data_IF_977890886994
#
_entry.id   IF_977890886994
#
_cell.length_a   1.000
_cell.length_b   1.000
_cell.length_c   1.000
_cell.angle_alpha   90.00
_cell.angle_beta   90.00
_cell.angle_gamma   90.00
#
_symmetry.space_group_name_H-M   'P 1'
#
loop_
_entity.id
_entity.type
_entity.pdbx_description
1 polymer ?
#
# COMPACT_ATOMS: atom_id res chain seq x y z
N UNK A 1 2.47 -8.81 -17.00
CA UNK A 1 2.30 -8.86 -15.82
C UNK A 1 2.20 -10.31 -15.32
N UNK A 2 3.17 -10.64 -14.26
CA UNK A 2 3.12 -12.45 -13.84
C UNK A 2 2.23 -12.78 -13.47
N UNK A 3 1.12 -13.89 -13.79
CA UNK A 3 0.06 -14.64 -13.76
C UNK A 3 0.17 -14.55 -12.13
N UNK A 4 1.29 -15.02 -11.61
CA UNK A 4 1.37 -15.74 -9.72
C UNK A 4 1.09 -14.74 -9.00
N UNK A 5 0.51 -13.60 -9.18
CA UNK A 5 0.33 -12.28 -8.04
C UNK A 5 -1.32 -12.45 -8.71
N UNK A 6 -2.05 -12.56 -9.15
CA UNK A 6 -3.83 -12.60 -9.35
C UNK A 6 -4.49 -13.26 -8.14
N UNK A 7 -4.26 -12.73 -6.85
CA UNK A 7 -4.60 -13.62 -5.89
C UNK A 7 -6.05 -12.54 -5.45
N UNK A 8 -7.53 -13.20 -5.07
CA UNK A 8 -8.41 -12.16 -5.20
C UNK A 8 -8.83 -11.81 -4.05
N UNK A 9 -7.56 -11.33 -2.68
CA UNK A 9 -7.11 -10.72 -1.65
C UNK A 9 -7.16 -9.50 -2.40
N UNK A 10 -6.27 -9.20 -2.81
CA UNK A 10 -5.63 -7.63 -3.91
C UNK A 10 -6.61 -7.04 -4.33
N UNK A 11 -7.60 -7.80 -5.01
CA UNK A 11 -8.89 -6.81 -6.16
C UNK A 11 -9.69 -6.52 -4.99
N UNK A 12 -10.01 -5.80 -3.58
CA UNK A 12 -10.57 -5.43 -3.14
C UNK A 12 -9.62 -3.99 -2.71
N UNK A 13 -8.44 -3.87 -3.14
CA UNK A 13 -7.65 -2.52 -2.77
C UNK A 13 -7.77 -1.52 -3.91
N UNK A 14 -7.58 -0.37 -4.02
CA UNK A 14 -7.17 0.55 -5.00
C UNK A 14 -6.15 0.40 -6.26
N UNK A 15 -6.31 0.64 -7.31
CA UNK A 15 -5.45 0.30 -7.86
C UNK A 15 -3.87 0.81 -7.90
N UNK A 16 -3.47 1.98 -7.16
CA UNK A 16 -2.36 2.39 -6.49
C UNK A 16 -2.28 1.46 -5.26
N UNK A 17 -3.03 0.95 -4.39
CA UNK A 17 -3.00 0.63 -2.83
C UNK A 17 -2.21 -1.06 -3.47
N UNK A 18 -3.04 -1.31 -4.90
CA UNK A 18 -2.86 -3.42 -5.28
C UNK A 18 -1.48 -3.22 -5.64
N UNK A 19 -0.86 -1.81 -6.44
CA UNK A 19 0.34 -2.06 -7.10
C UNK A 19 1.27 -2.19 -6.24
N UNK A 20 1.40 -1.50 -5.26
CA UNK A 20 2.10 -1.31 -3.99
C UNK A 20 2.32 -2.31 -2.94
N UNK A 21 1.07 -3.21 -3.07
CA UNK A 21 1.06 -4.68 -2.25
C UNK A 21 1.88 -5.69 -2.95
N UNK A 22 1.87 -5.51 -4.77
CA UNK A 22 2.27 -6.45 -5.69
C UNK A 22 3.66 -6.50 -5.40
N UNK A 23 4.43 -5.16 -5.37
CA UNK A 23 6.24 -4.54 -5.02
C UNK A 23 6.47 -5.23 -3.76
N UNK A 24 5.76 -4.72 -2.67
CA UNK A 24 6.42 -5.41 -1.83
C UNK A 24 5.94 -6.74 -1.56
N UNK A 25 5.39 -7.71 -1.40
CA UNK A 25 4.93 -8.85 -1.58
C UNK A 25 6.18 -10.05 -2.94
N UNK A 26 6.78 -8.90 -3.61
CA UNK A 26 8.06 -9.29 -4.40
C UNK A 26 9.32 -8.99 -3.90
N UNK A 27 9.16 -8.41 -2.89
CA UNK A 27 10.52 -7.97 -2.57
C UNK A 27 10.22 -8.63 -0.84
N UNK A 28 9.82 -9.11 0.02
CA UNK A 28 9.06 -9.94 0.63
C UNK A 28 9.47 -11.76 0.14
N UNK A 29 8.91 -11.54 -0.65
CA UNK A 29 9.53 -13.32 -1.85
C UNK A 29 11.47 -13.48 -1.79
N UNK A 30 11.66 -12.22 -2.66
CA UNK A 30 13.29 -12.15 -2.63
C UNK A 30 14.01 -12.37 -1.41
N UNK A 31 13.64 -11.51 -0.40
CA UNK A 31 14.58 -10.98 0.88
C UNK A 31 14.51 -11.90 2.62
N UNK A 32 13.29 -12.55 1.59
CA UNK A 32 12.46 -13.90 3.40
C UNK A 32 12.16 -14.49 2.62
N UNK A 33 12.38 -16.04 3.67
CA UNK A 33 12.02 -17.46 2.73
C UNK A 33 10.81 -17.27 3.63
N UNK A 34 9.81 -16.70 3.35
CA UNK A 34 8.53 -17.34 3.56
C UNK A 34 7.52 -17.34 2.59
N UNK A 35 6.16 -18.01 3.48
CA UNK A 35 4.81 -18.65 2.34
C UNK A 35 5.08 -17.60 1.17
N UNK A 36 4.63 -18.15 -0.12
CA UNK A 36 3.91 -16.57 -0.88
C UNK A 36 2.60 -16.19 -0.15
N UNK A 37 1.92 -17.08 -0.09
CA UNK A 37 0.82 -16.60 1.19
C UNK A 37 0.74 -15.59 2.04
N UNK A 38 2.15 -15.87 2.82
CA UNK A 38 2.25 -15.16 3.94
C UNK A 38 2.86 -13.80 3.43
N UNK A 39 3.23 -14.02 2.45
CA UNK A 39 4.35 -12.55 1.79
C UNK A 39 3.28 -12.15 1.36
N UNK A 40 1.89 -12.21 0.87
CA UNK A 40 1.01 -11.34 0.04
C UNK A 40 0.32 -10.86 1.30
N UNK A 41 -0.24 -11.75 2.64
CA UNK A 41 -1.12 -10.97 3.40
C UNK A 41 -0.09 -9.97 4.29
N UNK A 42 0.89 -10.44 4.52
CA UNK A 42 1.96 -8.68 4.87
C UNK A 42 1.99 -7.78 4.09
N UNK A 43 2.18 -7.51 2.73
CA UNK A 43 2.26 -7.03 1.61
C UNK A 43 1.00 -6.12 1.52
N UNK A 44 -0.06 -7.07 1.82
CA UNK A 44 -1.98 -6.14 1.79
C UNK A 44 -1.47 -5.39 2.87
N UNK A 45 -0.88 -5.76 4.43
CA UNK A 45 -1.30 -5.19 5.62
C UNK A 45 -0.16 -3.87 5.05
N UNK A 46 0.98 -3.96 4.73
CA UNK A 46 2.12 -2.62 4.31
C UNK A 46 1.04 -1.66 3.69
N UNK A 47 0.46 -2.26 2.60
CA UNK A 47 0.39 -1.52 1.74
C UNK A 47 -1.01 -0.31 2.03
N UNK A 48 -1.96 -1.13 2.96
CA UNK A 48 -3.12 -0.05 3.64
C UNK A 48 -2.61 0.62 4.69
N UNK A 49 -1.70 0.51 5.47
CA UNK A 49 -0.87 1.17 6.64
C UNK A 49 -0.14 2.55 5.68
N UNK A 50 0.59 2.22 4.77
CA UNK A 50 0.77 3.18 3.72
C UNK A 50 0.36 3.94 2.74
N UNK A 51 -0.93 3.59 2.45
CA UNK A 51 -2.56 4.45 1.99
C UNK A 51 -2.97 5.14 2.79
N UNK A 52 -3.41 4.93 4.52
CA UNK A 52 -4.16 6.10 5.37
C UNK A 52 -2.85 7.37 5.84
N UNK A 53 -1.46 6.70 5.56
CA UNK A 53 -0.17 7.27 6.05
C UNK A 53 -0.45 8.43 4.80
N UNK A 54 -0.63 8.16 3.36
CA UNK A 54 -0.80 9.08 2.34
C UNK A 54 -1.60 10.11 2.68
N UNK A 55 -2.95 9.74 3.13
CA UNK A 55 -4.06 10.32 3.25
C UNK A 55 -4.16 10.99 3.99
N UNK A 56 -3.64 10.82 5.39
CA UNK A 56 -3.29 11.68 6.76
C UNK A 56 -2.51 12.94 6.41
N UNK A 57 -1.14 12.83 5.54
CA UNK A 57 -0.19 13.71 5.13
C UNK A 57 -1.27 14.75 4.23
N UNK A 58 -2.05 14.26 3.53
CA UNK A 58 -2.54 14.82 2.54
C UNK A 58 -3.47 15.54 2.93
N UNK A 59 -4.00 15.58 3.86
CA UNK A 59 -5.24 16.00 4.69
C UNK A 59 -4.60 17.38 6.16
N UNK A 60 -3.22 16.77 6.71
CA UNK A 60 -2.44 17.90 6.87
C UNK A 60 -1.98 19.10 6.13
N UNK A 61 -1.63 18.51 4.86
CA UNK A 61 -0.83 19.54 3.91
C UNK A 61 -2.19 20.90 3.53
N UNK A 62 -3.59 20.41 3.40
CA UNK A 62 -4.43 21.06 3.06
C UNK A 62 -4.73 21.91 4.27
N UNK A 63 -4.78 21.24 5.85
CA UNK A 63 -5.33 22.69 6.66
C UNK A 63 -4.34 23.32 6.83
N UNK A 64 -2.92 22.90 6.80
CA UNK A 64 -1.92 24.13 6.90
C UNK A 64 -1.79 24.79 5.90
N UNK A 65 -2.18 24.90 4.51
CA UNK A 65 -2.79 25.32 3.60
C UNK A 65 -3.61 26.29 3.74
N UNK A 66 -5.13 26.12 4.35
CA UNK A 66 -5.95 26.94 5.08
C UNK A 66 -5.77 27.77 6.19
N UNK A 67 -4.64 27.48 6.65
CA UNK A 67 -4.21 28.16 8.23
C UNK A 67 -3.88 29.93 7.60
N UNK A 68 -2.57 29.45 6.48
CA UNK A 68 -1.88 30.51 6.04
C UNK A 68 -3.07 31.20 4.95
N UNK A 69 -3.85 30.80 4.52
CA UNK A 69 -5.07 31.57 4.05
C UNK A 69 -5.67 32.63 4.80
N UNK A 70 -5.84 32.07 5.93
CA UNK A 70 -6.50 32.99 7.06
C UNK A 70 -6.12 34.03 7.70
N UNK A 71 -4.65 33.93 7.74
CA UNK A 71 -3.96 35.16 8.40
C UNK A 71 -3.09 36.28 7.23
#
# INVERSE_FOLDING_TARGET
>A
MDARIALPELMYLSPTTREKAVVIAQELLRSHNISPRDAVAKAILIAKNWAVKKVNRSVWQKLKSIEKEII
#
